data_IF_495338635759
#
_entry.id   IF_495338635759
#
_cell.length_a   1.000
_cell.length_b   1.000
_cell.length_c   1.000
_cell.angle_alpha   90.00
_cell.angle_beta   90.00
_cell.angle_gamma   90.00
#
_symmetry.space_group_name_H-M   'P 1'
#
loop_
_entity.id
_entity.type
_entity.pdbx_description
1 polymer ?
#
# COMPACT_ATOMS: atom_id res chain seq x y z
N UNK A 1 0.04 -4.12 -2.74
CA UNK A 1 -0.76 -3.23 -1.66
C UNK A 1 -1.03 -1.61 -2.10
N UNK A 2 -0.23 -0.81 -1.24
CA UNK A 2 -0.46 0.82 -1.84
C UNK A 2 -1.56 1.48 -0.93
N UNK A 3 -1.41 0.91 0.38
CA UNK A 3 -2.34 1.68 1.26
C UNK A 3 -1.91 1.63 2.61
N UNK A 4 -1.80 3.04 2.93
CA UNK A 4 -1.12 3.47 4.41
C UNK A 4 -2.23 4.43 4.89
N UNK A 5 -1.55 4.19 6.56
CA UNK A 5 -2.26 4.70 7.21
C UNK A 5 -1.95 5.75 8.05
N UNK A 6 -2.59 7.32 8.00
CA UNK A 6 -1.76 8.21 9.00
C UNK A 6 -2.40 9.52 9.57
N UNK A 7 -2.25 9.82 10.57
CA UNK A 7 -2.76 11.22 11.36
C UNK A 7 -2.64 12.20 10.22
N UNK A 8 -3.66 12.85 10.26
CA UNK A 8 -4.29 13.70 9.38
C UNK A 8 -3.18 15.15 9.16
N UNK A 9 -2.97 15.43 10.24
CA UNK A 9 -1.66 16.49 10.23
C UNK A 9 -0.12 15.93 9.85
N UNK A 10 -0.25 14.72 10.02
CA UNK A 10 1.21 14.34 9.56
C UNK A 10 0.94 14.12 8.06
N UNK A 11 0.48 13.98 7.40
CA UNK A 11 -0.28 13.50 6.04
C UNK A 11 0.25 15.34 5.22
N UNK A 12 -0.81 16.16 5.99
CA UNK A 12 -0.73 17.62 5.44
C UNK A 12 0.87 17.97 5.49
N UNK A 13 1.11 17.42 6.75
CA UNK A 13 3.11 18.35 6.59
C UNK A 13 3.73 17.29 5.71
N UNK A 14 3.30 16.28 5.05
CA UNK A 14 4.43 15.68 4.35
C UNK A 14 4.32 16.38 3.17
N UNK A 15 2.89 16.41 2.61
CA UNK A 15 2.53 16.92 1.22
C UNK A 15 2.66 17.98 1.09
N UNK A 16 2.39 18.91 1.78
CA UNK A 16 2.30 20.34 1.55
C UNK A 16 3.69 20.92 1.67
N UNK A 17 5.13 20.58 2.84
CA UNK A 17 5.95 21.37 3.25
C UNK A 17 6.58 20.21 3.01
N UNK A 18 7.21 19.09 3.27
CA UNK A 18 8.30 17.98 3.33
C UNK A 18 8.37 18.13 2.31
N UNK A 19 8.04 17.50 1.57
CA UNK A 19 8.12 17.05 0.14
C UNK A 19 7.18 17.46 -1.22
N UNK A 20 6.98 18.60 -1.38
CA UNK A 20 6.14 19.57 -2.90
C UNK A 20 6.31 19.24 -3.76
N UNK A 21 7.47 18.48 -4.09
CA UNK A 21 7.92 18.67 -5.62
C UNK A 21 7.74 16.86 -6.04
N UNK A 22 7.04 16.17 -5.00
CA UNK A 22 7.20 14.90 -5.08
C UNK A 22 6.18 14.54 -6.10
N UNK A 23 6.66 13.67 -6.74
CA UNK A 23 5.09 13.16 -7.68
C UNK A 23 4.66 11.68 -7.49
N UNK A 24 5.28 10.62 -6.53
CA UNK A 24 5.01 9.57 -6.56
C UNK A 24 5.39 9.03 -4.85
N UNK A 25 3.79 8.62 -4.25
CA UNK A 25 3.75 8.99 -2.59
C UNK A 25 4.72 7.25 -2.31
N UNK A 26 4.33 6.00 -2.94
CA UNK A 26 4.88 5.06 -2.21
C UNK A 26 6.34 5.30 -2.71
N UNK A 27 7.17 5.28 -3.80
CA UNK A 27 9.01 5.29 -3.93
C UNK A 27 9.53 6.52 -3.67
N UNK A 28 9.12 7.55 -3.38
CA UNK A 28 9.37 8.91 -2.92
C UNK A 28 9.21 9.49 -1.66
N UNK A 29 7.90 9.34 -1.32
CA UNK A 29 7.59 10.36 -0.06
C UNK A 29 7.98 8.96 1.30
N UNK A 30 6.91 8.37 1.47
CA UNK A 30 7.04 7.03 2.19
C UNK A 30 8.68 6.48 2.33
N UNK A 31 9.62 6.14 1.71
CA UNK A 31 11.05 6.22 2.02
C UNK A 31 11.48 7.36 2.67
N UNK A 32 10.80 8.25 2.56
CA UNK A 32 11.84 9.69 2.92
C UNK A 32 11.22 10.03 4.54
N UNK A 33 10.18 9.96 4.27
CA UNK A 33 9.37 9.54 5.59
C UNK A 33 9.68 8.93 6.88
N UNK A 34 10.17 7.41 6.15
CA UNK A 34 10.39 6.54 7.42
C UNK A 34 12.04 6.89 8.06
N UNK A 35 12.40 7.65 7.88
CA UNK A 35 13.76 8.20 8.23
C UNK A 35 13.45 9.25 9.68
N UNK A 36 12.25 10.22 9.20
CA UNK A 36 11.84 11.00 10.18
C UNK A 36 10.66 10.95 11.39
N UNK A 37 9.90 10.02 10.87
CA UNK A 37 9.02 9.78 11.01
C UNK A 37 8.73 8.36 12.14
N UNK A 38 7.98 8.11 12.82
CA UNK A 38 7.55 6.69 13.31
C UNK A 38 6.77 5.54 12.41
N UNK A 39 7.44 4.85 11.71
CA UNK A 39 6.79 4.14 10.54
C UNK A 39 6.76 2.52 11.17
N UNK A 40 5.80 2.28 11.30
CA UNK A 40 5.52 0.80 11.47
C UNK A 40 4.68 -0.45 10.21
N UNK A 41 5.31 -1.33 10.20
CA UNK A 41 4.59 -2.38 9.12
C UNK A 41 3.62 -3.20 9.80
N UNK A 42 2.24 -3.35 9.10
CA UNK A 42 1.36 -4.37 9.35
C UNK A 42 0.87 -5.27 8.51
N UNK A 43 1.05 -6.71 8.92
CA UNK A 43 0.87 -7.67 8.07
C UNK A 43 -0.63 -8.31 8.09
N UNK A 44 -0.87 -7.99 6.24
CA UNK A 44 -1.88 -8.93 6.00
C UNK A 44 -1.80 -9.95 5.49
N UNK A 45 -2.54 -11.41 5.87
CA UNK A 45 -2.77 -12.17 5.85
C UNK A 45 -3.86 -13.18 4.95
N UNK A 46 -4.52 -12.44 4.34
CA UNK A 46 -5.66 -12.45 3.21
C UNK A 46 -5.56 -12.19 2.04
N UNK A 47 -6.35 -12.87 1.03
CA UNK A 47 -6.33 -12.67 -0.34
C UNK A 47 -6.37 -10.75 -0.82
N UNK A 48 -5.55 -10.83 -1.36
CA UNK A 48 -5.23 -9.68 -1.96
C UNK A 48 -4.22 -9.73 -3.47
N UNK A 49 -4.86 -9.17 -4.54
CA UNK A 49 -4.08 -9.33 -6.00
C UNK A 49 -4.22 -8.09 -6.72
N UNK A 50 -3.19 -7.48 -7.44
CA UNK A 50 -3.05 -6.58 -8.16
C UNK A 50 -3.91 -6.86 -9.79
N UNK A 51 -5.09 -6.33 -9.27
CA UNK A 51 -5.94 -6.09 -10.35
C UNK A 51 -5.68 -5.37 -11.84
N UNK A 52 -4.64 -4.51 -11.87
CA UNK A 52 -4.27 -3.01 -12.94
C UNK A 52 -3.30 -3.60 -14.07
N UNK A 53 -3.84 -5.19 -14.80
CA UNK A 53 -3.97 -5.40 -16.10
C UNK A 53 -4.76 -6.14 -16.38
N UNK A 54 -5.02 -5.88 -17.80
CA UNK A 54 -6.65 -6.72 -18.41
C UNK A 54 -6.00 -8.44 -18.09
N UNK A 55 -5.15 -9.01 -18.04
CA UNK A 55 -4.19 -10.18 -17.48
C UNK A 55 -4.82 -10.94 -16.20
N UNK A 56 -4.12 -10.15 -15.40
CA UNK A 56 -4.76 -9.65 -14.22
C UNK A 56 -6.07 -9.41 -13.77
N UNK A 57 -6.32 -8.75 -14.20
CA UNK A 57 -8.21 -8.46 -13.95
C UNK A 57 -8.91 -9.94 -14.64
N UNK A 58 -8.73 -10.53 -15.36
CA UNK A 58 -9.16 -11.80 -15.97
C UNK A 58 -8.91 -13.11 -14.97
N UNK A 59 -7.96 -13.31 -14.84
CA UNK A 59 -7.66 -13.76 -13.54
C UNK A 59 -7.95 -14.21 -12.67
N UNK A 60 -8.13 -13.04 -11.97
CA UNK A 60 -9.27 -12.45 -10.47
C UNK A 60 -9.77 -13.27 -10.94
N UNK A 61 -10.87 -12.82 -11.56
CA UNK A 61 -12.28 -12.81 -12.31
C UNK A 61 -12.52 -14.46 -12.08
N UNK A 62 -11.76 -15.22 -12.68
CA UNK A 62 -11.86 -16.77 -13.14
C UNK A 62 -11.69 -17.03 -11.71
N UNK A 63 -10.45 -16.95 -10.87
CA UNK A 63 -10.73 -17.62 -9.50
C UNK A 63 -11.66 -17.74 -8.64
N UNK A 64 -12.67 -16.56 -8.80
CA UNK A 64 -13.80 -16.50 -8.09
C UNK A 64 -14.31 -17.60 -8.24
N UNK A 65 -14.73 -18.73 -8.77
CA UNK A 65 -15.25 -19.66 -9.97
C UNK A 65 -14.17 -21.45 -9.57
N UNK A 66 -13.27 -20.82 -8.83
CA UNK A 66 -12.80 -21.94 -8.69
C UNK A 66 -12.23 -22.57 -6.94
N UNK A 67 -12.37 -23.62 -6.97
CA UNK A 67 -13.01 -24.31 -5.64
C UNK A 67 -11.55 -23.92 -4.86
N UNK A 68 -11.88 -23.08 -3.41
CA UNK A 68 -11.00 -22.52 -2.68
C UNK A 68 -9.51 -23.29 -2.19
N UNK A 69 -8.81 -22.80 -2.73
CA UNK A 69 -7.10 -23.24 -2.06
C UNK A 69 -6.34 -22.15 -2.52
N UNK A 70 -5.95 -21.31 -1.60
CA UNK A 70 -5.14 -20.48 -1.31
C UNK A 70 -4.80 -19.11 -0.97
N UNK A 71 -4.09 -18.46 0.30
CA UNK A 71 -4.01 -17.63 1.03
C UNK A 71 -2.48 -17.13 0.73
N UNK A 72 -2.59 -15.70 0.32
CA UNK A 72 -1.74 -15.03 -0.28
C UNK A 72 -0.91 -13.77 1.53
N UNK A 73 0.13 -13.94 1.85
CA UNK A 73 0.58 -12.89 2.82
C UNK A 73 1.02 -11.75 2.42
N UNK A 74 1.08 -10.64 2.35
CA UNK A 74 2.14 -9.48 2.57
C UNK A 74 1.78 -8.54 3.16
N UNK A 75 2.98 -7.45 3.23
CA UNK A 75 2.76 -6.83 4.35
C UNK A 75 2.19 -5.04 4.14
N UNK A 76 1.46 -4.50 4.62
CA UNK A 76 1.04 -3.24 4.95
C UNK A 76 2.45 -2.07 5.70
N UNK A 77 2.16 -1.10 5.48
CA UNK A 77 2.95 0.03 6.54
C UNK A 77 1.60 1.45 7.11
N UNK A 78 1.83 1.05 8.85
CA UNK A 78 1.35 1.73 9.49
C UNK A 78 2.66 3.22 9.99
N UNK A 79 1.40 4.21 9.91
CA UNK A 79 2.63 5.39 10.43
C UNK A 79 1.66 6.15 11.33
N UNK A 80 2.42 6.57 12.56
CA UNK A 80 2.23 7.13 13.64
C UNK A 80 2.04 8.62 13.52
#
# INVERSE_FOLDING_TARGET
MGVYVFRTDVLLKLLRWSYPSCNDFGSEIIPSAVKEHNVQAYLFNDYWEDIGTVKSFLDANLALTEQVGNTCTESFLLFD
#
